data_IF_780118802315
#
_entry.id   IF_780118802315
#
_cell.length_a   1.000
_cell.length_b   1.000
_cell.length_c   1.000
_cell.angle_alpha   90.00
_cell.angle_beta   90.00
_cell.angle_gamma   90.00
#
_symmetry.space_group_name_H-M   'P 1'
#
loop_
_entity.id
_entity.type
_entity.pdbx_description
1 polymer ?
#
# COMPACT_ATOMS: atom_id res chain seq x y z
N UNK A 1 5.63 -11.76 8.08
CA UNK A 1 6.83 -12.18 8.31
C UNK A 1 8.21 -12.68 7.94
N UNK A 2 7.96 -13.14 6.64
CA UNK A 2 9.02 -13.64 5.65
C UNK A 2 9.83 -12.02 5.93
N UNK A 3 8.86 -10.73 5.31
CA UNK A 3 9.61 -9.71 5.09
C UNK A 3 10.34 -8.80 6.44
N UNK A 4 10.05 -8.91 7.60
CA UNK A 4 10.58 -8.49 8.87
C UNK A 4 12.08 -9.65 8.64
N UNK A 5 12.24 -10.63 8.56
CA UNK A 5 13.11 -11.62 8.77
C UNK A 5 14.59 -11.57 7.88
N UNK A 6 13.66 -10.75 6.39
CA UNK A 6 14.71 -11.04 5.13
C UNK A 6 16.18 -10.51 5.30
N UNK A 7 16.29 -9.33 6.02
CA UNK A 7 17.51 -8.51 6.41
C UNK A 7 18.27 -8.72 8.04
N UNK A 8 17.46 -9.95 8.42
CA UNK A 8 17.77 -9.75 10.12
C UNK A 8 17.60 -8.56 10.67
N UNK A 9 16.55 -7.43 9.96
CA UNK A 9 16.80 -6.65 11.07
C UNK A 9 16.12 -6.39 11.96
N UNK A 10 14.77 -6.90 11.57
CA UNK A 10 13.50 -7.61 12.87
C UNK A 10 13.21 -8.84 13.23
N UNK A 11 13.04 -9.16 14.67
CA UNK A 11 12.72 -10.21 15.18
C UNK A 11 11.12 -10.26 15.90
N UNK A 12 10.25 -11.03 15.40
CA UNK A 12 9.06 -10.70 15.91
C UNK A 12 8.66 -11.78 17.24
N UNK A 13 8.96 -11.31 17.83
CA UNK A 13 8.83 -11.37 19.29
C UNK A 13 7.76 -11.55 20.59
N UNK A 14 6.75 -11.05 19.79
CA UNK A 14 5.11 -10.77 20.36
C UNK A 14 4.23 -10.61 19.47
N UNK A 15 2.95 -11.27 19.75
CA UNK A 15 1.64 -10.77 19.24
C UNK A 15 0.54 -11.51 19.60
N UNK A 16 -0.17 -10.74 18.93
CA UNK A 16 -1.59 -10.65 18.94
C UNK A 16 -2.50 -11.72 16.81
N UNK A 17 -2.01 -13.03 16.61
CA UNK A 17 -2.45 -13.41 15.63
C UNK A 17 -3.89 -14.04 14.95
N UNK A 18 -4.71 -13.87 16.15
CA UNK A 18 -6.12 -13.82 15.52
C UNK A 18 -6.80 -13.62 17.10
N UNK A 19 -8.29 -13.43 16.39
CA UNK A 19 -9.03 -12.91 18.00
C UNK A 19 -9.50 -13.98 18.85
N UNK A 20 -9.34 -15.66 18.41
CA UNK A 20 -9.22 -16.78 19.17
C UNK A 20 -7.91 -17.04 19.56
N UNK A 21 -7.99 -16.62 21.06
CA UNK A 21 -6.61 -16.89 21.66
C UNK A 21 -5.58 -17.82 21.60
N UNK A 22 -6.55 -19.04 21.40
CA UNK A 22 -6.24 -20.84 21.38
C UNK A 22 -5.13 -20.69 20.46
N UNK A 23 -6.03 -20.32 19.06
CA UNK A 23 -5.31 -19.98 17.68
C UNK A 23 -4.16 -19.39 17.68
N UNK A 24 -4.26 -17.98 18.29
CA UNK A 24 -3.11 -17.11 18.00
C UNK A 24 -1.93 -17.73 19.07
N UNK A 25 -2.11 -18.22 20.32
CA UNK A 25 -0.70 -18.84 21.06
C UNK A 25 -0.50 -19.57 20.14
N UNK A 26 -1.27 -20.92 19.58
CA UNK A 26 -0.47 -21.87 18.66
C UNK A 26 0.37 -21.75 17.38
N UNK A 27 0.01 -20.05 16.73
CA UNK A 27 0.47 -19.75 15.73
C UNK A 27 1.93 -18.51 16.29
N UNK A 28 1.33 -18.32 17.48
CA UNK A 28 2.67 -17.48 17.82
C UNK A 28 3.63 -18.62 18.12
N UNK A 29 3.64 -19.88 18.71
CA UNK A 29 4.50 -20.51 19.02
C UNK A 29 4.95 -21.09 17.94
N UNK A 30 3.92 -21.40 17.23
CA UNK A 30 4.95 -21.92 15.89
C UNK A 30 5.88 -21.25 14.78
N UNK A 31 6.30 -19.84 15.57
CA UNK A 31 7.12 -18.95 14.72
C UNK A 31 8.05 -18.58 15.98
N UNK A 32 8.32 -19.33 17.09
CA UNK A 32 9.42 -19.13 18.23
C UNK A 32 9.15 -18.17 19.13
N UNK A 33 7.71 -17.84 18.90
CA UNK A 33 7.64 -16.75 20.62
C UNK A 33 6.94 -17.50 21.52
N UNK A 34 7.19 -17.42 22.16
CA UNK A 34 7.39 -17.36 24.17
C UNK A 34 5.94 -17.41 24.13
N UNK A 35 5.68 -18.54 25.12
CA UNK A 35 4.33 -18.50 25.16
C UNK A 35 3.53 -17.44 25.59
N UNK A 36 4.21 -16.68 26.73
CA UNK A 36 3.86 -15.62 27.59
C UNK A 36 3.91 -14.30 26.92
N UNK A 37 4.56 -14.16 25.41
CA UNK A 37 4.06 -13.12 24.78
C UNK A 37 3.50 -13.73 23.71
N UNK A 38 2.70 -14.14 23.85
CA UNK A 38 1.24 -14.08 22.60
C UNK A 38 0.18 -13.95 23.82
N UNK A 39 -0.53 -12.96 23.23
CA UNK A 39 -1.49 -12.21 23.97
C UNK A 39 -2.80 -11.92 22.92
N UNK A 40 -4.12 -12.29 24.38
CA UNK A 40 -5.49 -12.25 24.13
C UNK A 40 -6.33 -11.23 22.81
N UNK A 41 -5.30 -10.23 23.46
CA UNK A 41 -5.97 -8.79 22.49
C UNK A 41 -4.58 -8.44 22.34
N UNK A 42 -4.60 -6.85 21.48
CA UNK A 42 -3.84 -5.59 21.64
C UNK A 42 -3.68 -4.79 22.85
N UNK A 43 -4.47 -4.85 23.30
CA UNK A 43 -4.70 -3.89 24.73
C UNK A 43 -3.50 -4.40 25.68
N UNK A 44 -3.89 -6.01 26.08
CA UNK A 44 -3.07 -6.35 26.74
C UNK A 44 -1.49 -6.19 26.16
N UNK A 45 -1.18 -6.43 25.22
CA UNK A 45 0.12 -6.72 24.66
C UNK A 45 0.35 -5.00 24.57
N UNK A 46 0.03 -4.30 24.20
CA UNK A 46 0.53 -2.97 24.05
C UNK A 46 0.84 -2.44 26.02
N UNK A 47 0.18 -3.39 27.08
CA UNK A 47 0.26 -3.10 28.36
C UNK A 47 1.15 -3.70 28.71
N UNK A 48 1.14 -4.87 28.56
CA UNK A 48 2.21 -6.13 28.84
C UNK A 48 4.09 -5.27 28.67
N UNK A 49 3.68 -5.56 27.10
CA UNK A 49 5.27 -5.36 26.36
C UNK A 49 5.54 -3.51 26.81
N UNK A 50 5.02 -2.76 27.11
CA UNK A 50 5.26 -1.49 27.53
C UNK A 50 6.49 -1.56 28.53
N UNK A 51 6.18 -2.28 29.47
CA UNK A 51 6.40 -2.26 31.07
C UNK A 51 7.79 -3.18 30.86
N UNK A 52 8.21 -3.68 29.74
CA UNK A 52 9.51 -5.05 29.59
C UNK A 52 10.56 -4.26 29.20
N UNK A 53 11.95 -4.46 30.26
CA UNK A 53 13.34 -4.13 29.71
C UNK A 53 13.24 -4.60 28.39
N UNK A 54 13.02 -5.39 27.36
CA UNK A 54 12.75 -6.60 26.63
C UNK A 54 11.62 -5.92 25.54
N UNK A 55 11.19 -4.76 25.75
CA UNK A 55 9.95 -5.03 25.28
C UNK A 55 10.02 -4.46 23.39
N UNK A 56 8.92 -4.47 23.06
CA UNK A 56 8.99 -4.72 21.51
C UNK A 56 9.15 -3.17 20.70
N UNK A 57 9.83 -2.75 19.96
CA UNK A 57 10.45 -1.70 19.32
C UNK A 57 9.16 -1.02 18.55
N UNK A 58 8.93 -2.29 17.95
CA UNK A 58 7.84 -1.16 17.01
C UNK A 58 6.31 -2.67 16.70
N UNK A 59 5.02 -1.70 16.94
CA UNK A 59 4.49 -3.42 16.08
C UNK A 59 3.42 -3.06 14.91
N UNK A 60 3.54 -4.40 14.47
CA UNK A 60 2.87 -4.01 12.93
C UNK A 60 1.40 -4.74 12.75
N UNK A 61 1.04 -3.41 12.17
CA UNK A 61 -0.77 -3.96 12.75
C UNK A 61 -1.16 -3.65 10.96
N UNK A 62 -1.90 -5.63 10.62
CA UNK A 62 -2.17 -6.44 9.74
C UNK A 62 -3.19 -6.60 9.79
N UNK A 63 -4.58 -5.65 10.72
CA UNK A 63 -5.66 -5.97 10.56
C UNK A 63 -6.89 -5.28 9.28
N UNK A 64 -8.12 -5.94 9.61
CA UNK A 64 -8.50 -5.33 8.61
C UNK A 64 -8.95 -3.62 8.73
N UNK A 65 -8.79 -2.64 7.95
CA UNK A 65 -8.95 -0.87 8.06
C UNK A 65 -9.27 -0.34 9.26
N UNK A 66 -10.94 -0.97 9.66
CA UNK A 66 -11.95 0.13 10.37
C UNK A 66 -11.42 -0.53 11.66
N UNK A 67 -10.37 -1.22 11.94
CA UNK A 67 -9.79 -1.19 13.30
C UNK A 67 -8.01 -0.47 13.43
N UNK A 68 -7.66 -0.16 12.43
CA UNK A 68 -6.60 0.01 12.09
C UNK A 68 -6.25 1.80 13.00
N UNK A 69 -7.28 2.56 13.52
CA UNK A 69 -7.22 3.47 14.18
C UNK A 69 -7.09 3.38 15.74
N UNK A 70 -7.88 2.59 16.19
CA UNK A 70 -8.29 2.17 18.03
C UNK A 70 -6.97 1.43 17.81
N UNK A 71 -6.24 0.14 17.08
CA UNK A 71 -5.05 -0.30 17.46
C UNK A 71 -4.44 0.61 18.24
N UNK A 72 -3.71 1.42 16.73
CA UNK A 72 -2.79 2.37 16.59
C UNK A 72 -2.60 3.50 18.16
N UNK A 73 -3.79 4.02 17.89
CA UNK A 73 -3.62 5.04 19.10
C UNK A 73 -3.36 3.81 20.47
N UNK A 74 -3.77 2.95 20.55
CA UNK A 74 -3.12 2.16 21.88
C UNK A 74 -1.69 2.07 22.08
N UNK A 75 -0.87 2.14 20.95
CA UNK A 75 0.01 1.56 21.31
C UNK A 75 1.10 2.91 21.25
N UNK A 76 0.60 4.34 20.09
CA UNK A 76 1.37 5.25 20.46
C UNK A 76 0.66 5.94 21.78
N UNK A 77 -0.21 5.57 22.68
CA UNK A 77 -0.34 6.39 23.86
C UNK A 77 0.76 5.48 24.84
N UNK A 78 1.18 4.28 24.55
CA UNK A 78 2.60 3.65 25.27
C UNK A 78 3.88 4.04 24.48
N UNK A 79 4.03 5.16 23.24
CA UNK A 79 5.27 5.30 23.22
C UNK A 79 6.11 4.25 22.26
N UNK A 80 5.37 2.81 21.67
CA UNK A 80 5.79 2.20 20.58
C UNK A 80 5.24 2.57 19.28
N UNK A 81 6.58 2.26 18.40
CA UNK A 81 6.50 2.93 17.11
C UNK A 81 5.63 1.72 16.41
N UNK A 82 5.00 2.23 15.18
CA UNK A 82 4.04 1.56 14.62
C UNK A 82 4.47 1.23 12.93
N UNK A 83 3.90 0.46 12.46
CA UNK A 83 4.27 -0.35 11.29
C UNK A 83 2.37 -0.65 10.81
N UNK A 84 1.71 0.30 9.84
CA UNK A 84 0.48 -0.22 9.38
C UNK A 84 0.17 -0.66 8.20
N UNK A 85 -0.29 -1.80 7.91
CA UNK A 85 -1.11 -1.66 6.73
C UNK A 85 -1.68 -0.91 6.00
N UNK A 86 -1.78 -0.63 4.81
CA UNK A 86 -2.91 0.01 4.28
C UNK A 86 -4.36 -0.03 4.05
N UNK A 87 -5.31 0.83 4.08
CA UNK A 87 -5.60 2.22 4.03
C UNK A 87 -5.09 2.62 5.64
N UNK A 88 -4.53 4.03 5.48
CA UNK A 88 -4.29 4.56 6.43
C UNK A 88 -5.75 4.58 7.66
N UNK A 89 -6.97 4.30 7.22
CA UNK A 89 -8.00 4.00 8.50
C UNK A 89 -9.40 3.94 7.45
N UNK A 90 -10.04 3.43 8.08
CA UNK A 90 -11.65 3.28 7.52
C UNK A 90 -12.30 4.37 6.94
N UNK A 91 -12.04 5.70 7.55
CA UNK A 91 -12.84 6.49 6.75
C UNK A 91 -12.07 8.16 7.64
N UNK A 92 -12.40 9.26 7.19
CA UNK A 92 -11.82 10.17 6.82
C UNK A 92 -11.65 10.93 8.39
N UNK A 93 -12.39 10.59 9.01
CA UNK A 93 -13.02 11.12 10.40
C UNK A 93 -11.73 10.44 11.37
N UNK A 94 -11.86 9.14 11.37
CA UNK A 94 -10.93 8.25 11.62
C UNK A 94 -9.12 8.81 11.47
N UNK A 95 -9.06 8.87 10.05
CA UNK A 95 -7.72 9.41 9.47
C UNK A 95 -7.79 10.92 10.06
N UNK A 96 -8.00 11.98 10.39
CA UNK A 96 -7.93 13.64 10.84
C UNK A 96 -7.78 13.26 12.76
N UNK A 97 -8.37 12.33 12.98
CA UNK A 97 -8.00 11.89 15.04
C UNK A 97 -6.72 11.32 14.73
N UNK A 98 -6.45 10.28 14.03
CA UNK A 98 -4.99 9.45 14.32
C UNK A 98 -3.90 10.13 13.71
N UNK A 99 -3.83 11.07 12.93
CA UNK A 99 -3.09 11.99 12.31
C UNK A 99 -2.64 13.09 13.25
N UNK A 100 -3.48 13.62 13.93
CA UNK A 100 -3.73 14.76 15.04
C UNK A 100 -2.70 14.51 16.10
N UNK A 101 -3.30 12.79 16.80
CA UNK A 101 -2.21 11.91 17.78
C UNK A 101 -1.00 11.65 17.57
N UNK A 102 -0.40 11.35 15.55
CA UNK A 102 0.96 11.41 15.35
C UNK A 102 1.27 12.08 15.29
N UNK A 103 1.14 13.61 15.54
CA UNK A 103 1.70 15.08 15.28
C UNK A 103 1.82 15.22 16.56
N UNK A 104 1.42 15.17 17.42
CA UNK A 104 1.20 15.19 19.00
C UNK A 104 2.07 14.41 19.76
N UNK A 105 2.58 13.39 19.45
CA UNK A 105 3.52 12.76 20.03
C UNK A 105 5.00 12.39 19.39
N UNK A 106 5.96 13.19 19.80
CA UNK A 106 7.48 13.12 18.78
C UNK A 106 8.37 12.01 18.94
N UNK A 107 7.91 11.45 19.91
CA UNK A 107 8.27 10.12 20.38
C UNK A 107 8.30 9.19 19.41
N UNK A 108 6.94 8.65 19.16
CA UNK A 108 6.99 7.69 17.80
C UNK A 108 7.31 7.97 16.43
N UNK A 109 7.74 6.64 15.83
CA UNK A 109 7.59 6.73 14.31
C UNK A 109 6.10 5.95 13.56
N UNK A 110 6.04 6.73 12.74
CA UNK A 110 4.37 5.96 12.38
C UNK A 110 4.82 5.62 11.01
N UNK A 111 5.08 4.14 10.38
CA UNK A 111 5.12 3.98 9.10
C UNK A 111 4.11 3.27 8.40
N UNK A 112 2.94 3.87 7.12
CA UNK A 112 2.43 3.44 6.70
C UNK A 112 2.70 2.75 5.40
N UNK A 113 2.24 1.50 5.30
CA UNK A 113 3.16 0.28 4.12
C UNK A 113 2.47 0.59 2.55
N UNK A 114 2.93 1.16 1.53
CA UNK A 114 2.71 1.12 0.76
C UNK A 114 3.81 0.63 -0.46
N UNK A 115 3.47 -0.53 -0.50
CA UNK A 115 4.40 -1.40 -0.85
C UNK A 115 5.33 -1.06 -2.40
N UNK A 116 4.13 -0.75 -3.42
CA UNK A 116 4.38 -0.61 -5.02
C UNK A 116 5.57 0.92 -4.75
N UNK A 117 5.42 1.80 -3.53
CA UNK A 117 6.90 2.80 -3.71
C UNK A 117 8.21 1.82 -3.26
N UNK A 118 8.04 0.86 -3.10
CA UNK A 118 9.19 0.26 -2.60
C UNK A 118 10.20 -0.75 -3.94
N UNK A 119 9.43 -0.80 -5.06
CA UNK A 119 9.69 -1.17 -6.21
C UNK A 119 11.26 -0.70 -6.67
N UNK A 120 11.97 -1.04 -7.26
CA UNK A 120 13.48 -0.38 -7.81
C UNK A 120 13.07 0.77 -8.94
N UNK A 121 12.39 0.07 -10.09
CA UNK A 121 12.18 0.68 -11.02
C UNK A 121 10.81 2.11 -10.87
N UNK A 122 10.22 2.12 -9.71
CA UNK A 122 9.41 3.06 -9.17
C UNK A 122 10.34 4.23 -8.51
N UNK A 123 11.26 3.88 -7.94
CA UNK A 123 12.28 4.52 -7.62
C UNK A 123 12.94 5.02 -8.13
N UNK A 124 13.23 4.22 -9.34
CA UNK A 124 13.83 5.29 -10.10
C UNK A 124 13.17 6.13 -11.44
N UNK A 125 11.97 6.09 -11.70
CA UNK A 125 11.03 6.94 -12.26
C UNK A 125 10.96 8.14 -11.24
N UNK A 126 10.77 7.66 -10.01
CA UNK A 126 10.35 9.21 -9.35
C UNK A 126 12.42 10.21 -9.01
N UNK A 127 13.19 9.66 -9.16
CA UNK A 127 15.15 10.18 -9.72
C UNK A 127 14.67 10.72 -11.13
N UNK A 128 14.05 10.31 -11.89
CA UNK A 128 13.96 10.56 -13.18
C UNK A 128 13.06 11.88 -13.70
N UNK A 129 11.46 12.14 -12.66
CA UNK A 129 10.83 12.77 -12.55
C UNK A 129 11.80 14.13 -11.96
N UNK A 130 12.19 13.94 -10.75
CA UNK A 130 12.91 14.71 -9.82
C UNK A 130 14.25 15.39 -10.80
N UNK A 131 14.63 14.57 -11.58
CA UNK A 131 15.68 15.20 -12.42
C UNK A 131 15.47 15.89 -13.43
N UNK A 132 14.27 16.29 -13.97
CA UNK A 132 13.70 16.55 -15.19
C UNK A 132 13.49 16.00 -16.65
N UNK A 133 14.00 14.46 -16.65
CA UNK A 133 13.93 14.17 -17.43
C UNK A 133 12.73 13.94 -18.82
N UNK A 134 11.57 13.95 -18.19
CA UNK A 134 10.45 14.10 -18.63
C UNK A 134 10.06 15.69 -18.82
N UNK A 135 10.37 16.81 -18.63
CA UNK A 135 10.31 18.17 -18.17
C UNK A 135 9.02 18.65 -17.24
N UNK A 136 8.33 19.34 -17.41
CA UNK A 136 7.28 19.67 -16.17
C UNK A 136 5.95 18.77 -16.99
N UNK A 137 5.74 18.25 -15.65
CA UNK A 137 4.39 17.12 -15.99
C UNK A 137 3.36 17.81 -16.19
N UNK A 138 2.37 17.71 -17.58
CA UNK A 138 1.13 17.59 -17.75
C UNK A 138 -0.32 16.78 -17.52
N UNK A 139 0.11 15.42 -17.96
CA UNK A 139 -0.82 14.61 -17.79
C UNK A 139 -0.18 13.07 -16.35
N UNK A 140 -0.80 12.85 -15.41
CA UNK A 140 -0.82 11.73 -15.30
C UNK A 140 -2.18 10.64 -15.23
N UNK A 141 -1.33 9.50 -15.82
CA UNK A 141 -2.51 8.32 -15.97
C UNK A 141 -2.31 7.35 -14.77
N UNK A 142 -3.26 6.82 -13.91
CA UNK A 142 -2.80 5.60 -13.18
C UNK A 142 -4.08 4.76 -13.05
N UNK A 143 -3.68 3.91 -13.47
CA UNK A 143 -4.86 2.13 -12.91
C UNK A 143 -4.52 1.42 -12.47
N UNK A 144 -5.48 0.52 -12.30
CA UNK A 144 -5.50 -0.17 -11.05
C UNK A 144 -6.71 -1.41 -11.26
N UNK A 145 -6.48 -2.31 -11.99
CA UNK A 145 -7.70 -3.00 -12.72
C UNK A 145 -7.45 -4.43 -12.01
N UNK A 146 -8.53 -5.18 -11.52
CA UNK A 146 -8.67 -6.19 -11.10
C UNK A 146 -9.89 -7.10 -11.68
N UNK A 147 -10.09 -8.43 -11.35
CA UNK A 147 -11.53 -8.85 -11.89
C UNK A 147 -12.01 -9.76 -10.95
N UNK A 148 -11.50 -9.90 -9.23
CA UNK A 148 -11.98 -10.67 -8.18
C UNK A 148 -13.68 -10.60 -7.80
N UNK A 149 -14.06 -9.38 -8.31
CA UNK A 149 -14.92 -9.47 -7.31
C UNK A 149 -16.59 -9.93 -7.94
N UNK A 150 -16.28 -10.27 -9.44
CA UNK A 150 -17.35 -10.78 -9.98
C UNK A 150 -17.58 -12.29 -9.89
N UNK A 151 -16.79 -13.23 -9.09
CA UNK A 151 -17.11 -14.29 -8.30
C UNK A 151 -16.56 -15.63 -9.32
N UNK A 152 -16.89 -15.26 -10.63
CA UNK A 152 -16.17 -16.31 -11.56
C UNK A 152 -14.93 -17.20 -11.28
N UNK A 153 -13.38 -16.24 -10.68
CA UNK A 153 -12.41 -16.76 -10.37
C UNK A 153 -12.57 -17.36 -8.60
N UNK A 154 -12.96 -17.15 -8.04
CA UNK A 154 -12.99 -17.82 -6.71
C UNK A 154 -13.30 -19.01 -6.56
N UNK A 155 -12.33 -20.09 -6.16
CA UNK A 155 -12.35 -21.36 -5.83
C UNK A 155 -13.07 -21.79 -4.86
N UNK A 156 -13.96 -22.64 -5.17
CA UNK A 156 -14.97 -23.35 -4.15
C UNK A 156 -14.57 -23.19 -2.41
N UNK A 157 -13.22 -23.12 -2.20
CA UNK A 157 -12.93 -24.03 -0.64
C UNK A 157 -12.79 -22.90 0.27
N UNK A 158 -11.93 -21.71 0.14
CA UNK A 158 -11.76 -20.41 1.10
C UNK A 158 -11.59 -19.60 1.07
N UNK A 159 -11.75 -19.01 -0.41
CA UNK A 159 -12.14 -17.70 -1.31
C UNK A 159 -13.89 -16.97 -0.36
N UNK A 160 -14.34 -17.42 -0.15
CA UNK A 160 -15.85 -16.87 0.03
C UNK A 160 -15.83 -16.50 1.49
N UNK A 161 -14.89 -16.65 2.82
CA UNK A 161 -14.93 -16.09 3.96
C UNK A 161 -13.79 -14.73 3.73
N UNK A 162 -12.80 -14.53 2.77
CA UNK A 162 -11.98 -13.95 3.10
C UNK A 162 -12.62 -12.56 1.96
N UNK A 163 -13.16 -12.59 1.19
CA UNK A 163 -14.04 -11.84 0.51
C UNK A 163 -15.34 -11.04 1.09
N UNK A 164 -15.59 -12.09 1.87
CA UNK A 164 -17.38 -11.45 2.37
C UNK A 164 -16.75 -9.90 3.61
N UNK A 165 -15.47 -10.08 4.06
CA UNK A 165 -15.27 -8.57 4.89
C UNK A 165 -14.40 -7.76 3.96
N UNK A 166 -14.67 -7.74 3.07
CA UNK A 166 -13.95 -6.79 1.93
C UNK A 166 -14.96 -6.42 1.40
N UNK A 167 -16.35 -7.32 2.20
CA UNK A 167 -17.98 -6.14 1.11
C UNK A 167 -18.10 -5.99 2.51
N UNK A 168 -18.20 -5.54 3.78
CA UNK A 168 -18.65 -4.90 4.76
C UNK A 168 -17.66 -3.50 4.85
N UNK A 169 -19.10 -2.79 5.00
CA UNK A 169 -18.68 -1.20 5.44
C UNK A 169 -18.23 -1.03 6.29
N UNK A 170 -18.50 -1.23 7.31
CA UNK A 170 -18.51 -1.52 9.00
C UNK A 170 -16.76 -2.10 9.35
N UNK A 171 -16.21 -2.54 8.02
CA UNK A 171 -14.75 -3.64 8.47
C UNK A 171 -14.13 -2.47 7.24
N UNK A 172 -14.08 -2.37 6.19
CA UNK A 172 -13.42 -2.13 4.85
C UNK A 172 -13.43 -0.48 5.20
N UNK A 173 -14.88 0.33 5.87
CA UNK A 173 -14.89 1.67 5.69
C UNK A 173 -15.65 2.27 4.39
N UNK A 174 -15.94 3.65 4.04
CA UNK A 174 -16.39 4.00 3.04
C UNK A 174 -16.51 3.90 1.42
N UNK A 175 -15.24 3.32 1.48
CA UNK A 175 -15.72 2.58 -0.30
C UNK A 175 -14.57 1.64 -0.03
N UNK A 176 -15.04 0.69 -1.00
CA UNK A 176 -14.15 -0.73 -1.09
C UNK A 176 -13.10 -0.71 -2.33
N UNK A 177 -13.45 -0.23 -3.20
CA UNK A 177 -12.57 -0.32 -4.55
C UNK A 177 -10.90 0.97 -3.94
N UNK A 178 -11.74 2.07 -3.26
CA UNK A 178 -10.62 3.34 -3.20
C UNK A 178 -9.97 2.56 -1.73
N UNK A 179 -10.27 2.26 -1.15
CA UNK A 179 -9.66 1.49 -0.17
C UNK A 179 -8.72 0.44 -0.36
N UNK A 180 -8.98 -0.68 -1.08
CA UNK A 180 -8.53 -1.73 -1.15
C UNK A 180 -7.16 -1.32 -2.44
N UNK A 181 -7.40 -1.01 -3.44
CA UNK A 181 -6.83 -0.71 -4.71
C UNK A 181 -6.53 1.18 -4.93
N UNK A 182 -7.62 1.98 -4.84
CA UNK A 182 -7.54 3.16 -5.07
C UNK A 182 -6.15 3.61 -4.56
N UNK A 183 -6.48 3.81 -3.43
CA UNK A 183 -5.09 4.06 -2.18
C UNK A 183 -3.53 3.85 -2.65
N UNK A 184 -3.24 2.76 -3.48
CA UNK A 184 -2.35 2.47 -4.19
C UNK A 184 -1.77 3.05 -5.19
N UNK A 185 -2.93 3.39 -6.62
CA UNK A 185 -2.51 4.04 -7.62
C UNK A 185 -3.06 5.28 -6.95
N UNK A 186 -3.45 6.22 -6.12
CA UNK A 186 -3.28 7.80 -5.89
C UNK A 186 -1.48 7.65 -5.20
N UNK A 187 -1.18 7.05 -4.23
CA UNK A 187 0.13 6.91 -3.63
C UNK A 187 1.08 6.86 -4.46
N UNK A 188 0.94 5.77 -5.54
CA UNK A 188 2.15 5.63 -7.25
C UNK A 188 1.80 7.60 -7.53
N UNK A 189 0.55 7.87 -7.89
CA UNK A 189 0.57 8.80 -8.69
C UNK A 189 1.29 10.09 -7.98
N UNK A 190 1.40 10.85 -6.87
CA UNK A 190 1.89 11.24 -6.25
C UNK A 190 3.51 11.44 -5.21
N UNK A 191 3.49 9.70 -5.51
CA UNK A 191 5.22 9.82 -5.01
C UNK A 191 6.25 9.61 -5.94
N UNK A 192 5.98 9.79 -7.16
CA UNK A 192 6.69 9.41 -8.77
C UNK A 192 6.53 11.03 -8.93
N UNK A 193 5.36 11.32 -9.08
CA UNK A 193 5.47 13.11 -9.59
C UNK A 193 5.65 14.14 -8.52
N UNK A 194 5.77 13.91 -7.14
CA UNK A 194 5.79 15.08 -6.57
C UNK A 194 4.71 15.94 -6.16
N UNK A 195 3.86 15.71 -7.37
CA UNK A 195 2.38 16.79 -7.25
C UNK A 195 1.86 16.41 -6.06
N UNK A 196 0.68 17.55 -6.19
CA UNK A 196 -0.21 17.47 -4.56
C UNK A 196 -1.79 17.61 -5.69
N UNK A 197 -2.48 16.87 -5.03
CA UNK A 197 -4.30 17.30 -5.66
C UNK A 197 -4.75 18.75 -4.76
N UNK A 198 -5.29 19.50 -5.81
CA UNK A 198 -6.03 20.63 -5.90
C UNK A 198 -7.33 20.52 -5.76
N UNK A 199 -8.05 19.54 -6.44
CA UNK A 199 -9.47 19.34 -6.90
C UNK A 199 -9.20 17.54 -7.39
N UNK A 200 -10.37 17.36 -7.44
CA UNK A 200 -11.33 16.21 -7.88
C UNK A 200 -11.95 16.19 -8.22
N UNK A 201 -12.76 15.57 -8.80
CA UNK A 201 -13.96 15.00 -9.74
C UNK A 201 -13.97 13.40 -9.69
N UNK A 202 -14.97 12.85 -9.03
CA UNK A 202 -14.89 11.39 -8.91
C UNK A 202 -16.28 10.87 -9.09
N UNK A 203 -16.37 9.80 -10.07
CA UNK A 203 -17.37 8.83 -10.54
C UNK A 203 -17.46 7.61 -9.87
N UNK A 204 -18.02 6.98 -8.50
CA UNK A 204 -17.76 5.88 -7.97
C UNK A 204 -19.17 5.22 -7.85
N UNK A 205 -19.19 3.83 -8.68
CA UNK A 205 -19.93 3.14 -8.84
C UNK A 205 -20.07 1.76 -8.42
N UNK A 206 -21.52 0.92 -8.21
CA UNK A 206 -21.52 -0.52 -8.56
C UNK A 206 -21.04 -0.88 -9.48
N UNK A 207 -20.56 -1.83 -10.18
CA UNK A 207 -21.23 -2.55 -11.82
C UNK A 207 -21.80 -4.22 -11.08
N UNK A 208 -20.72 -4.50 -10.51
CA UNK A 208 -21.15 -6.19 -10.16
C UNK A 208 -22.59 -5.97 -9.19
N UNK A 209 -23.65 -6.99 -9.48
CA UNK A 209 -24.37 -7.16 -8.98
C UNK A 209 -23.83 -8.22 -7.48
N UNK A 210 -23.13 -9.21 -7.76
CA UNK A 210 -22.75 -9.91 -6.43
C UNK A 210 -22.19 -8.71 -5.32
N UNK A 211 -21.64 -7.78 -5.27
CA UNK A 211 -21.09 -6.50 -4.24
C UNK A 211 -22.35 -5.72 -4.34
N UNK A 212 -22.07 -5.05 -2.64
CA UNK A 212 -23.07 -4.09 -2.12
C UNK A 212 -22.34 -3.28 -1.66
N UNK A 213 -21.15 -3.35 -2.44
CA UNK A 213 -20.26 -1.49 -2.13
C UNK A 213 -19.41 -1.23 -3.52
N UNK A 214 -18.79 -0.17 -3.43
CA UNK A 214 -17.89 0.15 -4.93
C UNK A 214 -17.04 -0.55 -5.25
N UNK A 215 -17.20 -1.00 -6.62
CA UNK A 215 -16.21 -1.95 -7.16
C UNK A 215 -15.30 -1.48 -8.13
N UNK A 216 -15.82 -0.01 -8.79
CA UNK A 216 -15.60 0.96 -9.43
C UNK A 216 -15.42 2.19 -9.64
N UNK A 217 -14.02 3.09 -9.64
CA UNK A 217 -14.07 4.56 -9.21
C UNK A 217 -13.25 5.34 -10.74
N UNK A 218 -13.83 6.01 -10.96
CA UNK A 218 -12.93 6.77 -11.83
C UNK A 218 -12.94 8.32 -11.24
N UNK A 219 -11.68 8.46 -11.39
CA UNK A 219 -11.06 9.95 -10.90
C UNK A 219 -10.24 11.01 -11.62
N UNK A 220 -10.81 12.22 -12.15
CA UNK A 220 -10.41 13.14 -12.39
C UNK A 220 -9.53 14.14 -11.72
N UNK A 221 -8.10 14.50 -11.71
CA UNK A 221 -7.55 15.08 -10.68
C UNK A 221 -6.78 16.27 -11.06
N UNK A 222 -7.14 17.32 -10.78
CA UNK A 222 -6.03 18.43 -10.56
C UNK A 222 -5.40 18.40 -9.51
N UNK A 223 -3.83 18.93 -10.29
CA UNK A 223 -2.09 19.59 -9.37
C UNK A 223 -2.11 20.91 -9.46
N UNK A 224 -1.43 20.79 -8.26
CA UNK A 224 -0.97 22.16 -8.09
C UNK A 224 0.12 22.99 -8.80
N UNK A 225 0.51 22.34 -9.55
CA UNK A 225 0.98 22.94 -10.90
C UNK A 225 0.56 23.15 -12.49
N UNK A 226 -0.69 22.93 -12.18
CA UNK A 226 -1.87 22.79 -13.32
C UNK A 226 -2.07 21.23 -14.00
N UNK A 227 -1.25 20.69 -13.88
CA UNK A 227 -1.42 19.45 -14.70
C UNK A 227 -2.50 18.34 -14.02
N UNK A 228 -2.64 17.95 -14.98
CA UNK A 228 -4.79 16.85 -15.09
C UNK A 228 -3.78 15.35 -14.63
N UNK A 229 -4.86 14.80 -14.21
CA UNK A 229 -4.79 13.36 -13.82
C UNK A 229 -6.09 12.65 -14.31
N UNK A 230 -5.61 11.36 -14.53
CA UNK A 230 -7.14 10.13 -14.53
C UNK A 230 -6.07 9.09 -13.88
N UNK A 231 -7.46 9.00 -12.72
CA UNK A 231 -7.02 8.03 -11.95
C UNK A 231 -8.57 6.78 -12.00
N UNK A 232 -7.98 5.54 -12.33
CA UNK A 232 -9.26 4.09 -12.69
C UNK A 232 -8.55 3.28 -11.52
N UNK A 233 -9.78 2.73 -11.27
CA UNK A 233 -9.68 1.78 -10.30
C UNK A 233 -10.82 1.02 -10.32
N UNK A 234 -10.76 -0.41 -10.49
CA UNK A 234 -11.86 -1.44 -10.53
C UNK A 234 -11.41 -3.04 -9.88
N UNK A 235 -12.46 -3.22 -9.36
CA UNK A 235 -11.92 -4.78 -8.99
C UNK A 235 -13.06 -5.69 -9.52
N UNK A 236 -14.01 -5.38 -10.64
CA UNK A 236 -15.19 -6.09 -11.59
C UNK A 236 -15.00 -6.16 -12.69
N UNK A 237 -13.74 -5.47 -13.67
CA UNK A 237 -13.24 -5.72 -15.13
C UNK A 237 -12.84 -6.90 -15.17
N UNK A 238 -14.00 -7.60 -15.82
CA UNK A 238 -13.45 -8.70 -16.31
C UNK A 238 -12.92 -9.06 -17.26
N UNK A 239 -11.86 -9.78 -17.19
CA UNK A 239 -10.41 -10.25 -17.91
C UNK A 239 -9.15 -9.51 -17.18
N UNK A 240 -9.13 -8.64 -16.68
CA UNK A 240 -8.16 -7.48 -15.87
C UNK A 240 -7.08 -8.12 -15.11
N UNK A 241 -6.26 -8.12 -15.70
CA UNK A 241 -5.12 -8.91 -15.30
C UNK A 241 -4.02 -7.70 -14.48
N UNK A 242 -4.29 -8.70 -12.79
CA UNK A 242 -3.51 -7.89 -11.75
C UNK A 242 -2.74 -6.54 -12.18
N UNK A 243 -3.09 -5.81 -12.27
CA UNK A 243 -2.07 -4.63 -12.93
C UNK A 243 -2.14 -3.56 -12.53
N UNK A 244 -1.10 -2.90 -11.79
CA UNK A 244 -1.00 -1.47 -11.45
C UNK A 244 -0.21 -0.69 -12.54
N UNK A 245 -0.90 0.27 -13.15
CA UNK A 245 -0.47 0.84 -14.40
C UNK A 245 0.22 2.36 -14.40
N UNK A 246 1.33 2.75 -14.15
CA UNK A 246 0.83 4.24 -14.23
C UNK A 246 1.90 5.21 -15.63
N UNK A 247 1.47 6.58 -16.34
CA UNK A 247 2.23 6.99 -16.91
C UNK A 247 1.99 8.36 -16.57
N UNK A 248 3.45 9.19 -16.71
CA UNK A 248 3.23 10.17 -16.84
C UNK A 248 3.98 11.25 -17.93
N UNK A 249 3.43 12.40 -18.33
CA UNK A 249 3.53 13.10 -19.51
C UNK A 249 4.12 14.59 -18.90
N UNK A 250 5.45 14.71 -19.87
CA UNK A 250 5.81 16.09 -19.66
C UNK A 250 6.34 16.72 -21.00
N UNK A 251 6.72 17.81 -20.46
CA UNK A 251 7.27 18.66 -21.74
C UNK A 251 8.27 17.59 -22.54
N UNK A 252 8.97 17.03 -21.79
CA UNK A 252 10.10 16.36 -23.01
C UNK A 252 9.99 15.05 -23.09
N UNK A 253 9.18 14.32 -22.83
CA UNK A 253 8.81 12.87 -22.52
C UNK A 253 8.03 12.55 -21.85
N UNK A 254 7.45 11.40 -21.82
CA UNK A 254 7.10 10.40 -20.97
C UNK A 254 7.58 9.20 -20.30
N UNK A 255 7.14 8.80 -19.35
CA UNK A 255 7.33 7.56 -18.55
C UNK A 255 6.03 6.73 -18.21
N UNK A 256 6.22 5.28 -18.27
CA UNK A 256 5.58 4.45 -18.25
C UNK A 256 6.21 3.38 -17.00
N UNK A 257 5.24 2.99 -15.79
CA UNK A 257 5.65 1.77 -15.12
C UNK A 257 4.39 0.94 -14.78
N UNK A 258 4.46 -0.83 -15.39
CA UNK A 258 2.95 -1.66 -15.14
C UNK A 258 3.91 -2.51 -14.07
N UNK A 259 3.34 -3.21 -13.17
CA UNK A 259 3.69 -4.04 -12.06
C UNK A 259 3.78 -5.24 -12.60
N UNK A 260 2.62 -6.11 -13.51
CA UNK A 260 3.16 -7.32 -14.22
C UNK A 260 4.70 -7.62 -15.13
N UNK A 261 5.07 -6.45 -15.12
CA UNK A 261 6.40 -6.35 -15.76
C UNK A 261 7.41 -5.24 -14.83
N UNK A 262 7.59 -5.18 -13.59
CA UNK A 262 8.16 -4.46 -12.46
C UNK A 262 9.71 -4.24 -12.85
N UNK A 263 10.49 -5.32 -13.31
CA UNK A 263 12.15 -5.17 -13.10
C UNK A 263 12.18 -4.01 -14.93
N UNK A 264 11.10 -3.47 -15.33
CA UNK A 264 10.99 -2.54 -16.35
C UNK A 264 10.83 -1.19 -16.23
N UNK A 265 11.30 -0.19 -16.62
CA UNK A 265 10.69 1.19 -16.74
C UNK A 265 10.72 2.07 -18.27
N UNK A 266 10.02 1.82 -19.19
CA UNK A 266 9.61 2.82 -20.31
C UNK A 266 9.96 4.45 -20.11
N UNK A 267 10.89 4.55 -20.93
CA UNK A 267 11.43 6.36 -20.60
C UNK A 267 11.08 6.73 -22.25
N UNK A 268 10.24 7.49 -22.76
CA UNK A 268 9.81 7.74 -24.26
C UNK A 268 10.14 9.44 -24.51
N UNK A 269 11.31 9.70 -24.45
CA UNK A 269 11.47 11.11 -24.92
C UNK A 269 10.78 11.42 -26.15
N UNK A 270 10.86 12.79 -25.86
CA UNK A 270 9.85 13.59 -26.93
C UNK A 270 10.98 13.91 -28.57
N UNK A 271 11.99 13.85 -28.26
CA UNK A 271 13.03 13.74 -29.06
C UNK A 271 14.14 12.39 -28.79
N UNK A 272 14.11 11.65 -29.90
CA UNK A 272 15.17 10.27 -29.51
C UNK A 272 14.86 9.17 -29.57
N UNK A 273 15.13 7.83 -28.91
CA UNK A 273 14.99 6.85 -28.84
C UNK A 273 14.00 6.35 -28.21
N UNK A 274 13.22 5.61 -28.13
CA UNK A 274 12.45 4.85 -26.73
C UNK A 274 13.60 4.06 -26.58
N UNK A 275 13.64 4.10 -24.69
CA UNK A 275 14.62 3.56 -24.27
C UNK A 275 13.72 2.84 -22.35
N UNK A 276 14.18 1.35 -22.90
CA UNK A 276 13.51 0.37 -21.62
C UNK A 276 14.52 0.20 -21.06
N UNK A 277 14.44 0.94 -19.13
CA UNK A 277 15.31 0.90 -18.51
C UNK A 277 15.22 -0.58 -18.03
N UNK A 278 16.33 -1.37 -17.45
CA UNK A 278 15.88 -2.61 -16.81
C UNK A 278 16.09 -2.67 -15.53
N UNK A 279 15.66 -3.37 -14.61
CA UNK A 279 16.34 -3.18 -12.99
C UNK A 279 17.85 -3.81 -13.06
N UNK A 280 18.46 -3.70 -12.32
CA UNK A 280 20.03 -4.06 -12.52
C UNK A 280 21.18 -3.31 -13.08
N UNK A 281 21.05 -2.54 -14.33
CA UNK A 281 21.48 -1.78 -15.46
C UNK A 281 21.79 -0.46 -14.90
N UNK A 282 23.25 0.06 -15.57
CA UNK A 282 23.86 1.22 -15.19
C UNK A 282 23.12 2.29 -15.16
N UNK A 283 22.20 2.21 -16.03
CA UNK A 283 21.44 3.42 -16.53
C UNK A 283 20.17 3.42 -15.33
N UNK A 284 19.41 2.52 -14.26
CA UNK A 284 18.45 2.81 -13.51
C UNK A 284 19.20 2.35 -11.90
N UNK A 285 19.61 3.64 -11.65
CA UNK A 285 20.35 4.32 -10.55
C UNK A 285 19.68 3.55 -9.35
N UNK A 286 18.21 3.58 -9.23
CA UNK A 286 17.31 3.03 -7.49
C UNK A 286 17.54 1.38 -8.18
N UNK A 287 17.29 0.86 -9.05
CA UNK A 287 17.21 -0.67 -9.07
C UNK A 287 18.85 -0.67 -8.45
N UNK A 288 19.76 -0.70 -8.73
CA UNK A 288 20.91 -1.01 -8.55
C UNK A 288 21.38 -0.58 -7.10
N UNK A 289 21.03 0.47 -6.61
CA UNK A 289 20.87 0.54 -5.00
C UNK A 289 19.64 -0.15 -4.08
N UNK A 290 18.83 -0.62 -4.82
CA UNK A 290 17.56 -1.21 -3.84
C UNK A 290 17.17 -2.31 -4.04
N UNK A 291 17.86 -2.65 -5.24
CA UNK A 291 17.76 -4.34 -5.32
C UNK A 291 18.71 -5.00 -4.25
N UNK A 292 18.18 -5.84 -3.80
CA UNK A 292 18.75 -6.56 -2.73
C UNK A 292 18.77 -8.04 -3.55
N UNK A 293 18.16 -8.23 -4.63
CA UNK A 293 18.66 -9.57 -5.98
C UNK A 293 19.56 -9.10 -6.51
N UNK A 294 20.31 -10.11 -6.96
CA UNK A 294 20.74 -10.19 -8.55
C UNK A 294 20.18 -9.74 -9.42
N UNK A 295 19.91 -8.93 -10.43
CA UNK A 295 19.68 -8.92 -11.65
C UNK A 295 19.72 -10.26 -12.50
N UNK A 296 18.49 -10.88 -13.01
CA UNK A 296 18.13 -12.26 -13.35
C UNK A 296 17.34 -13.20 -12.07
N UNK A 297 17.56 -12.74 -11.06
CA UNK A 297 16.67 -13.19 -10.05
C UNK A 297 15.36 -12.46 -9.46
N UNK A 298 13.85 -13.49 -8.94
CA UNK A 298 13.15 -13.22 -8.43
C UNK A 298 13.23 -12.07 -6.88
N UNK A 299 13.07 -11.47 -6.87
CA UNK A 299 12.67 -10.02 -5.93
C UNK A 299 11.41 -10.09 -5.06
#
# INVERSE_FOLDING_TARGET
RIAARFDNQYEIVSGVFSRNFKNSSKFGQSLGIDKNRCYSNYKEMANKEAKRTDGIDVVAIMTPPGSHQAIAETFINKNINIISDKPFAGNLKQAKSLLKKIKSNKKIKYALTHNYSAYPMVREAKDLVAKGKIGKINYINVEYVQDWADGNKITKNNSKKILSWKLQKNIVGTSSVLNEIGSHAYHLAIYISGLKAKSIFADIKQISKNIKMDDNAQVMIDFNNNAKGILWTSVSAKGGVYGLRIRLFGEKGSLEWIQNDPGYLKLNPAKGAVRLLERGFHEAKYSKNFSRIKYGHPE
#
